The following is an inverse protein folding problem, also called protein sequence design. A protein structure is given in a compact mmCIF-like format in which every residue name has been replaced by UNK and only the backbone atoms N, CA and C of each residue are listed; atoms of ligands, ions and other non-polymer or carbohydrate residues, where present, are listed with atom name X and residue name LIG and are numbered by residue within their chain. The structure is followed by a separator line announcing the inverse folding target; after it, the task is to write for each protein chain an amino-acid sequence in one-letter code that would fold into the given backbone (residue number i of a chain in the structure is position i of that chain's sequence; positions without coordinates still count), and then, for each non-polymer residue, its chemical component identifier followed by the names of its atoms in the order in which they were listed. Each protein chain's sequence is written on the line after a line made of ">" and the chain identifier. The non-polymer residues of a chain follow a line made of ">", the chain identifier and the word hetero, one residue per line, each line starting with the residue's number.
data_IF_974010228764
#
_entry.id   IF_974010228764
#
_cell.length_a   1.000
_cell.length_b   1.000
_cell.length_c   1.000
_cell.angle_alpha   90.00
_cell.angle_beta   90.00
_cell.angle_gamma   90.00
#
_symmetry.space_group_name_H-M   'P 1'
#
loop_
_entity.id
_entity.type
_entity.pdbx_description
1 polymer ?
#
# COMPACT_ATOMS: atom_id res chain seq x y z
N UNK A 1 23.23 -13.39 -36.71
CA UNK A 1 22.84 -14.58 -35.70
C UNK A 1 21.78 -13.12 -35.26
N UNK A 2 20.39 -12.96 -35.66
CA UNK A 2 19.66 -11.87 -35.18
C UNK A 2 18.78 -12.53 -34.22
N UNK A 3 18.88 -12.14 -32.71
CA UNK A 3 18.18 -12.39 -31.45
C UNK A 3 16.73 -11.88 -31.09
N UNK A 4 16.04 -13.22 -32.18
CA UNK A 4 14.35 -12.76 -32.00
C UNK A 4 14.04 -12.17 -30.54
N UNK A 5 13.74 -11.14 -30.09
CA UNK A 5 12.90 -10.95 -29.05
C UNK A 5 11.65 -11.48 -29.27
N UNK A 6 11.42 -12.62 -29.01
CA UNK A 6 10.02 -13.04 -28.79
C UNK A 6 9.39 -12.44 -27.42
N UNK A 7 8.47 -11.12 -27.82
CA UNK A 7 8.41 -10.71 -26.24
C UNK A 7 6.68 -11.31 -26.37
N UNK A 8 7.05 -12.64 -25.68
CA UNK A 8 5.48 -13.14 -25.17
C UNK A 8 4.57 -11.57 -24.63
N UNK A 9 3.47 -11.44 -25.39
CA UNK A 9 2.82 -10.62 -25.00
C UNK A 9 1.61 -11.46 -24.13
N UNK A 10 2.29 -11.43 -22.70
CA UNK A 10 1.63 -12.73 -22.20
C UNK A 10 0.98 -12.15 -20.57
N UNK A 11 0.10 -11.74 -20.53
CA UNK A 11 -0.44 -11.25 -19.14
C UNK A 11 -0.36 -9.74 -18.97
N UNK A 12 -0.50 -8.96 -19.66
CA UNK A 12 -0.21 -7.15 -19.91
C UNK A 12 -1.73 -6.23 -19.14
N UNK A 13 -3.26 -7.58 -19.26
CA UNK A 13 -4.52 -6.92 -18.67
C UNK A 13 -4.46 -7.57 -17.21
N UNK A 14 -3.99 -8.49 -16.24
CA UNK A 14 -3.63 -9.30 -15.30
C UNK A 14 -2.65 -7.96 -14.31
N UNK A 15 -2.01 -7.19 -14.65
CA UNK A 15 -0.69 -6.79 -13.95
C UNK A 15 -1.23 -5.73 -13.30
N UNK A 16 -2.41 -4.77 -13.74
CA UNK A 16 -2.76 -3.48 -13.10
C UNK A 16 -3.75 -4.10 -11.64
N UNK A 17 -3.92 -4.81 -11.64
CA UNK A 17 -4.83 -5.88 -10.48
C UNK A 17 -4.08 -6.10 -9.03
N UNK A 18 -2.92 -5.14 -9.60
CA UNK A 18 -2.03 -5.41 -7.75
C UNK A 18 -2.99 -4.94 -6.47
N UNK A 19 -2.78 -5.56 -5.77
CA UNK A 19 -3.00 -5.17 -4.22
C UNK A 19 -2.63 -3.81 -4.02
N UNK A 20 -2.90 -2.82 -3.61
CA UNK A 20 -2.49 -1.42 -2.90
C UNK A 20 -1.15 -1.65 -2.49
N UNK A 21 -0.93 -2.32 -1.42
CA UNK A 21 0.30 -2.60 -0.61
C UNK A 21 1.87 -2.62 -1.96
N UNK A 22 1.12 -3.17 -3.26
CA UNK A 22 1.70 -3.82 -4.05
C UNK A 22 2.39 -2.65 -4.84
N UNK A 23 1.08 -2.26 -5.11
CA UNK A 23 1.49 -0.10 -5.81
C UNK A 23 2.29 0.35 -5.46
N UNK A 24 1.98 0.29 -4.05
CA UNK A 24 2.52 1.16 -3.04
C UNK A 24 4.13 0.81 -3.25
N UNK A 25 4.79 -0.13 -3.42
CA UNK A 25 5.85 -0.92 -3.02
C UNK A 25 6.60 -0.17 -4.82
N UNK A 26 5.59 -0.38 -5.95
CA UNK A 26 6.71 -0.16 -7.32
C UNK A 26 6.12 1.68 -7.24
N UNK A 27 5.19 1.96 -6.87
CA UNK A 27 5.46 3.44 -6.69
C UNK A 27 6.65 3.95 -5.89
N UNK A 28 6.96 3.48 -4.87
CA UNK A 28 8.21 3.76 -3.90
C UNK A 28 9.38 3.93 -4.58
N UNK A 29 9.50 2.87 -5.55
CA UNK A 29 11.14 2.22 -6.42
C UNK A 29 11.55 3.71 -7.09
N UNK A 30 10.86 4.89 -7.45
CA UNK A 30 11.37 5.91 -7.87
C UNK A 30 12.46 6.56 -7.89
N UNK A 31 13.24 6.18 -6.29
CA UNK A 31 14.22 6.40 -5.89
C UNK A 31 15.00 5.62 -5.92
N UNK A 32 16.72 6.10 -6.62
CA UNK A 32 18.39 5.47 -6.78
C UNK A 32 18.30 5.73 -5.35
N UNK A 33 18.00 5.40 -4.11
CA UNK A 33 18.62 5.81 -2.58
C UNK A 33 17.94 4.58 -2.23
N UNK A 34 19.04 3.52 -1.59
CA UNK A 34 18.22 2.38 -0.12
C UNK A 34 17.86 3.73 0.59
N UNK A 35 16.83 4.41 1.20
CA UNK A 35 16.05 4.60 2.25
C UNK A 35 16.03 3.71 2.86
N UNK A 36 16.65 3.98 4.04
CA UNK A 36 16.53 3.20 5.43
C UNK A 36 14.76 3.03 5.48
N UNK A 37 14.25 2.09 5.12
CA UNK A 37 12.86 1.84 5.38
C UNK A 37 12.17 2.45 6.89
N UNK A 38 11.72 3.42 7.39
CA UNK A 38 11.19 4.08 8.37
C UNK A 38 10.12 3.09 9.05
N UNK A 39 9.92 3.57 10.83
CA UNK A 39 8.79 3.17 10.45
C UNK A 39 7.14 3.64 10.09
N UNK A 40 7.56 4.60 9.12
CA UNK A 40 6.31 5.54 8.54
C UNK A 40 5.74 4.58 7.38
N UNK A 41 7.08 3.78 6.69
CA UNK A 41 6.83 2.81 5.40
C UNK A 41 6.14 1.88 5.78
N UNK A 42 6.52 1.11 7.22
CA UNK A 42 5.60 0.30 8.16
C UNK A 42 4.52 0.51 7.94
N UNK A 43 4.24 1.48 8.51
CA UNK A 43 2.87 1.86 9.03
C UNK A 43 2.02 2.01 7.68
N UNK A 44 2.13 2.73 6.74
CA UNK A 44 1.63 2.47 5.33
C UNK A 44 1.27 1.23 5.05
N UNK A 45 2.19 0.71 4.98
CA UNK A 45 2.12 -1.08 4.50
C UNK A 45 0.66 -1.26 4.89
N UNK A 46 0.64 -1.46 6.75
CA UNK A 46 -0.49 -1.84 6.99
C UNK A 46 -1.47 -1.37 6.80
N UNK A 47 -1.84 -0.15 7.36
CA UNK A 47 -2.99 0.22 6.76
C UNK A 47 -3.31 0.15 5.17
N UNK A 48 -2.07 0.03 4.29
CA UNK A 48 -3.10 -0.32 3.31
C UNK A 48 -2.98 -1.80 2.85
N UNK A 49 -2.78 -2.60 3.91
CA UNK A 49 -2.95 -3.88 3.71
C UNK A 49 -4.09 -4.11 4.40
N UNK A 50 -4.82 -3.82 5.43
CA UNK A 50 -6.11 -3.35 6.43
C UNK A 50 -6.49 -2.80 5.34
N UNK A 51 -6.43 -1.71 4.97
CA UNK A 51 -7.84 -1.30 3.40
C UNK A 51 -7.88 -2.07 2.55
N UNK A 52 -6.85 -2.91 2.12
CA UNK A 52 -7.11 -3.69 1.17
C UNK A 52 -8.45 -4.82 1.66
N UNK A 53 -8.04 -5.56 2.88
CA UNK A 53 -9.00 -6.36 3.80
C UNK A 53 -10.47 -5.69 3.18
N UNK A 54 -10.50 -4.54 4.00
CA UNK A 54 -12.00 -3.86 3.86
C UNK A 54 -12.72 -4.03 2.36
N UNK A 55 -11.95 -3.85 1.56
CA UNK A 55 -12.08 -3.51 0.02
C UNK A 55 -12.77 -4.53 -0.56
N UNK A 56 -12.11 -5.51 -0.01
CA UNK A 56 -11.96 -7.67 -0.66
C UNK A 56 -12.78 -7.75 0.84
N UNK A 57 -13.71 -7.71 1.10
CA UNK A 57 -14.63 -7.93 1.95
C UNK A 57 -14.30 -8.80 2.88
N UNK A 58 -13.22 -9.14 3.14
CA UNK A 58 -12.41 -10.17 4.15
C UNK A 58 -12.49 -9.56 5.97
N UNK A 59 -12.36 -8.17 6.10
CA UNK A 59 -12.54 -7.27 7.02
C UNK A 59 -13.90 -6.27 7.14
N UNK A 60 -13.95 -6.53 8.17
CA UNK A 60 -15.25 -5.30 8.46
C UNK A 60 -15.87 -5.47 10.16
N UNK A 61 -16.51 -4.48 10.42
CA UNK A 61 -16.62 -4.05 11.81
C UNK A 61 -18.17 -4.85 11.59
N UNK A 62 -18.06 -5.26 13.05
CA UNK A 62 -19.81 -5.18 13.19
C UNK A 62 -19.83 -5.35 15.09
N UNK A 63 -20.65 -3.84 15.35
CA UNK A 63 -20.42 -3.15 16.37
C UNK A 63 -19.35 -2.48 16.36
N UNK A 64 -18.54 -2.90 17.55
CA UNK A 64 -17.39 -2.42 17.58
C UNK A 64 -16.20 -3.64 17.62
N UNK A 65 -16.34 -4.55 17.05
CA UNK A 65 -15.40 -5.82 16.88
C UNK A 65 -15.14 -6.11 15.19
N UNK A 66 -13.92 -6.21 14.93
CA UNK A 66 -13.07 -6.54 14.09
C UNK A 66 -14.02 -7.96 13.34
N UNK A 67 -14.26 -8.53 12.37
CA UNK A 67 -14.67 -9.60 12.46
C UNK A 67 -13.65 -9.93 10.93
N UNK A 68 -13.36 -10.72 10.99
CA UNK A 68 -12.71 -11.30 9.10
C UNK A 68 -13.38 -12.34 8.78
N UNK A 69 -13.66 -12.19 7.40
CA UNK A 69 -14.35 -13.45 6.71
C UNK A 69 -13.50 -13.87 6.20
N UNK A 70 -13.49 -15.28 5.63
CA UNK A 70 -12.71 -16.03 4.56
C UNK A 70 -11.35 -16.21 4.59
N UNK A 71 -10.45 -16.41 3.52
CA UNK A 71 -9.46 -16.88 3.71
C UNK A 71 -9.23 -15.45 2.41
N UNK A 72 -7.80 -15.06 2.38
CA UNK A 72 -7.33 -14.59 1.46
C UNK A 72 -6.35 -15.22 0.94
N UNK A 73 -6.63 -15.16 -0.86
CA UNK A 73 -5.11 -16.39 -1.40
C UNK A 73 -3.91 -15.62 -1.55
N UNK A 74 -3.83 -14.60 -1.06
CA UNK A 74 -2.69 -13.72 -0.87
C UNK A 74 -1.86 -13.89 0.60
N UNK A 75 -0.70 -14.93 0.80
CA UNK A 75 -0.44 -14.69 1.86
C UNK A 75 -0.04 -14.03 2.92
N UNK A 76 -0.13 -12.62 2.51
CA UNK A 76 0.07 -11.29 2.86
C UNK A 76 -1.11 -10.77 3.69
N UNK A 77 -2.04 -11.03 3.03
CA UNK A 77 -3.09 -10.53 3.04
C UNK A 77 -3.70 -11.80 4.10
N UNK A 78 -3.73 -12.83 3.96
CA UNK A 78 -3.86 -13.66 4.99
C UNK A 78 -2.94 -13.97 6.24
N UNK A 79 -1.84 -14.53 6.37
CA UNK A 79 -1.31 -13.79 7.21
C UNK A 79 -1.70 -12.51 8.16
N UNK A 80 -2.26 -11.14 8.15
CA UNK A 80 -2.52 -10.22 8.47
C UNK A 80 -4.02 -10.53 9.09
N UNK A 81 -5.16 -11.06 8.21
CA UNK A 81 -6.41 -11.35 8.67
C UNK A 81 -6.36 -12.58 9.53
N UNK A 82 -5.46 -13.07 10.01
CA UNK A 82 -5.39 -13.99 10.84
C UNK A 82 -5.02 -13.83 12.20
N UNK A 83 -3.79 -12.98 12.31
CA UNK A 83 -3.45 -11.79 13.22
C UNK A 83 -4.50 -11.11 13.92
N UNK A 84 -5.50 -10.56 12.82
CA UNK A 84 -6.46 -9.58 13.36
C UNK A 84 -7.53 -10.52 13.87
N UNK A 85 -7.59 -11.73 13.55
CA UNK A 85 -8.97 -12.66 13.93
C UNK A 85 -8.02 -12.98 15.47
N UNK A 86 -6.73 -13.25 15.71
CA UNK A 86 -6.29 -13.30 16.88
C UNK A 86 -5.93 -12.35 17.95
N UNK A 87 -6.44 -11.30 17.09
CA UNK A 87 -6.02 -10.30 18.22
C UNK A 87 -7.57 -9.95 18.85
N UNK A 88 -8.73 -10.36 18.29
CA UNK A 88 -9.71 -9.34 18.37
C UNK A 88 -10.54 -10.71 19.21
N UNK A 89 -9.89 -11.86 19.02
CA UNK A 89 -10.75 -12.97 20.01
C UNK A 89 -10.24 -12.96 21.29
N UNK A 90 -8.87 -11.80 21.56
CA UNK A 90 -8.01 -11.65 23.25
C UNK A 90 -8.59 -10.47 23.82
N UNK A 91 -9.17 -9.72 22.81
CA UNK A 91 -9.46 -7.93 23.13
C UNK A 91 -10.49 -7.71 22.60
N UNK A 92 -12.11 -7.43 23.02
CA UNK A 92 -12.90 -7.57 22.13
C UNK A 92 -12.94 -5.51 22.14
N UNK A 93 -12.08 -4.91 22.93
CA UNK A 93 -12.19 -3.60 22.49
C UNK A 93 -11.13 -2.98 21.99
N UNK A 94 -10.29 -3.75 20.58
CA UNK A 94 -9.59 -3.39 19.78
C UNK A 94 -9.84 -2.13 19.22
N UNK A 95 -9.27 -0.82 18.66
CA UNK A 95 -9.55 0.17 18.07
C UNK A 95 -8.59 0.17 16.76
N UNK A 96 -8.81 0.46 15.67
CA UNK A 96 -8.36 0.35 14.39
C UNK A 96 -6.72 1.21 14.79
N UNK A 97 -6.26 2.09 15.55
CA UNK A 97 -5.57 2.95 15.67
C UNK A 97 -4.46 1.41 16.79
N UNK A 98 -5.21 1.04 18.17
CA UNK A 98 -4.37 -0.40 18.31
C UNK A 98 -3.91 -1.70 17.69
N UNK A 99 -4.47 -1.49 16.79
CA UNK A 99 -4.48 -2.96 15.65
C UNK A 99 -3.43 -2.57 15.20
N UNK A 100 -3.53 -1.78 13.95
CA UNK A 100 -1.88 -1.31 13.37
C UNK A 100 -0.99 -0.91 14.46
N UNK A 101 -1.03 -0.70 15.81
CA UNK A 101 0.40 -0.68 16.58
C UNK A 101 0.86 -2.33 16.83
N UNK A 102 -0.23 -2.55 17.46
CA UNK A 102 -0.51 -4.45 17.38
C UNK A 102 0.45 -4.90 16.63
N UNK A 103 -0.16 -5.04 14.94
CA UNK A 103 0.76 -5.27 13.44
C UNK A 103 2.29 -4.85 13.38
N UNK A 104 2.08 -3.77 13.83
CA UNK A 104 3.44 -2.74 13.66
C UNK A 104 4.35 -3.30 14.54
N UNK A 105 4.06 -3.88 15.98
CA UNK A 105 4.85 -4.33 17.00
C UNK A 105 5.35 -3.56 17.97
N UNK A 106 4.49 -2.31 18.32
CA UNK A 106 4.93 -1.33 18.64
C UNK A 106 3.77 -1.60 20.21
N UNK A 107 3.26 -2.70 20.48
CA UNK A 107 2.38 -3.40 21.81
C UNK A 107 3.38 -4.74 22.31
N UNK A 108 4.40 -5.02 23.18
CA UNK A 108 5.20 -5.72 23.40
C UNK A 108 3.92 -6.69 24.13
N UNK A 109 2.72 -6.87 24.85
CA UNK A 109 2.07 -7.76 24.99
C UNK A 109 1.40 -8.96 24.10
N UNK A 110 1.34 -8.14 22.97
CA UNK A 110 0.92 -8.55 21.85
C UNK A 110 1.82 -8.82 20.54
N UNK A 111 3.42 -9.20 21.13
CA UNK A 111 4.79 -9.27 20.02
C UNK A 111 4.73 -10.12 19.38
N UNK A 112 3.41 -11.62 19.93
CA UNK A 112 3.33 -12.62 18.53
C UNK A 112 2.44 -12.74 17.68
N UNK A 113 1.90 -11.56 17.65
CA UNK A 113 0.93 -11.26 16.28
C UNK A 113 1.30 -9.93 15.56
N UNK A 114 2.37 -9.50 15.67
CA UNK A 114 3.70 -8.97 15.06
C UNK A 114 3.73 -9.70 13.31
N UNK A 115 2.96 -8.26 12.40
CA UNK A 115 3.72 -8.59 11.06
C UNK A 115 5.48 -8.31 10.68
N UNK A 116 5.71 -9.78 11.17
CA UNK A 116 7.62 -9.71 11.11
C UNK A 116 7.68 -9.54 9.64
N UNK A 117 9.03 -9.00 9.14
CA UNK A 117 9.93 -8.65 7.67
C UNK A 117 8.62 -8.48 6.78
N UNK A 118 7.46 -7.68 6.74
CA UNK A 118 6.55 -7.37 5.85
C UNK A 118 7.19 -6.88 4.59
N UNK A 119 8.07 -6.01 4.38
CA UNK A 119 8.55 -5.53 3.35
C UNK A 119 9.39 -6.71 2.35
N UNK A 120 10.28 -7.71 3.47
CA UNK A 120 10.63 -8.58 2.07
C UNK A 120 9.92 -9.42 1.90
N UNK A 121 8.85 -9.80 2.66
CA UNK A 121 7.20 -10.56 2.12
C UNK A 121 7.12 -9.62 0.72
N UNK A 122 6.97 -9.07 0.89
CA UNK A 122 6.13 -7.81 -0.13
C UNK A 122 7.22 -7.97 -1.46
N UNK A 123 8.70 -7.75 -1.07
CA UNK A 123 9.22 -7.56 -2.47
C UNK A 123 9.50 -8.77 -3.01
N UNK A 124 9.90 -10.20 -2.43
CA UNK A 124 9.89 -11.30 -2.72
C UNK A 124 8.60 -11.92 -3.51
N UNK A 125 7.85 -11.68 -2.98
CA UNK A 125 6.44 -11.34 -3.78
C UNK A 125 6.58 -10.57 -5.47
N UNK A 126 6.78 -9.09 -5.32
CA UNK A 126 7.24 -9.01 -6.38
C UNK A 126 8.57 -9.76 -7.25
N UNK A 127 9.03 -9.74 -6.88
CA UNK A 127 10.30 -10.95 -7.03
C UNK A 127 10.12 -12.43 -7.92
N UNK A 128 8.72 -13.33 -7.08
CA UNK A 128 8.32 -14.84 -8.33
C UNK A 128 7.60 -13.88 -9.32
N UNK A 129 6.92 -12.67 -8.82
CA UNK A 129 6.19 -12.22 -9.76
C UNK A 129 6.35 -11.95 -10.88
N UNK A 130 7.84 -11.84 -10.99
CA UNK A 130 8.83 -10.96 -12.21
C UNK A 130 8.41 -9.27 -12.56
N UNK A 131 8.11 -8.77 -11.20
CA UNK A 131 7.65 -7.30 -11.30
C UNK A 131 9.15 -6.54 -10.98
N UNK A 132 10.15 -7.06 -9.60
CA UNK A 132 11.23 -6.31 -9.31
C UNK A 132 12.35 -7.42 -9.50
N UNK A 133 13.32 -7.37 -10.14
CA UNK A 133 14.71 -7.97 -10.09
C UNK A 133 15.76 -7.47 -8.82
N UNK A 134 16.74 -8.36 -8.47
CA UNK A 134 17.53 -7.87 -7.46
C UNK A 134 18.75 -8.26 -8.66
N UNK A 135 19.73 -6.71 -8.55
CA UNK A 135 20.69 -6.28 -9.75
C UNK A 135 21.69 -6.55 -8.36
N UNK A 136 22.76 -6.97 -8.28
CA UNK A 136 24.05 -7.14 -7.38
C UNK A 136 24.82 -5.71 -8.24
N UNK A 137 25.34 -4.91 -7.37
CA UNK A 137 26.05 -3.67 -7.28
C UNK A 137 27.62 -4.42 -7.72
N UNK A 138 28.32 -4.32 -8.54
CA UNK A 138 29.76 -4.74 -9.28
C UNK A 138 30.58 -4.63 -8.30
N UNK A 139 30.22 -3.33 -7.52
CA UNK A 139 31.34 -2.48 -6.12
C UNK A 139 30.93 -2.82 -5.12
N UNK A 140 29.69 -3.32 -4.58
CA UNK A 140 29.03 -2.72 -3.32
C UNK A 140 28.92 -4.15 -2.86
N UNK A 141 28.89 -4.78 -1.38
CA UNK A 141 28.09 -5.72 -0.97
C UNK A 141 26.67 -5.79 -0.87
N UNK A 142 25.87 -4.68 -1.27
CA UNK A 142 24.43 -4.24 -0.67
C UNK A 142 23.77 -4.66 -2.63
N UNK A 143 22.68 -5.52 -2.70
CA UNK A 143 21.65 -5.33 -3.93
C UNK A 143 20.80 -4.64 -3.80
N UNK A 144 20.75 -3.74 -5.22
CA UNK A 144 19.61 -2.89 -5.40
C UNK A 144 18.82 -3.98 -6.38
N UNK A 145 17.04 -3.49 -5.65
CA UNK A 145 15.79 -3.98 -6.34
C UNK A 145 15.68 -2.95 -7.31
N UNK A 146 15.12 -3.39 -8.23
CA UNK A 146 14.99 -2.36 -9.39
C UNK A 146 13.67 -3.42 -10.03
N UNK A 147 12.64 -1.94 -10.90
CA UNK A 147 11.71 -2.64 -11.73
C UNK A 147 12.31 -3.74 -12.74
N UNK A 148 11.72 -4.74 -13.29
CA UNK A 148 12.32 -5.26 -14.54
C UNK A 148 11.53 -4.48 -15.49
N UNK A 149 10.58 -3.82 -15.40
CA UNK A 149 9.56 -2.99 -16.27
C UNK A 149 8.96 -1.74 -15.61
N UNK A 150 9.58 -0.77 -16.22
CA UNK A 150 9.48 0.41 -15.92
C UNK A 150 8.22 1.17 -16.17
N UNK A 151 7.56 0.32 -17.24
CA UNK A 151 6.18 0.53 -17.96
C UNK A 151 4.77 0.18 -17.51
N UNK A 152 5.25 -1.07 -16.03
CA UNK A 152 4.27 -0.82 -15.09
C UNK A 152 4.47 0.62 -13.83
N UNK A 153 5.37 1.00 -13.57
CA UNK A 153 5.63 2.16 -12.88
C UNK A 153 4.67 3.51 -13.63
N UNK A 154 4.98 3.58 -14.69
CA UNK A 154 4.61 4.44 -15.94
C UNK A 154 3.03 4.25 -15.84
N UNK A 155 2.52 3.31 -16.22
CA UNK A 155 1.16 3.29 -16.36
C UNK A 155 0.49 3.18 -14.91
N UNK A 156 0.99 3.21 -13.49
CA UNK A 156 0.25 3.18 -12.47
C UNK A 156 0.14 4.35 -12.09
N UNK A 157 1.38 5.46 -12.35
CA UNK A 157 1.41 6.91 -12.74
C UNK A 157 0.20 7.23 -13.24
N UNK A 158 0.21 7.10 -14.64
CA UNK A 158 -0.85 7.61 -15.09
C UNK A 158 -2.00 7.47 -14.97
N UNK A 159 -2.77 5.97 -14.75
CA UNK A 159 -3.77 5.97 -13.72
C UNK A 159 -4.41 6.95 -12.99
N UNK A 160 -3.31 6.74 -11.84
CA UNK A 160 -3.66 7.95 -10.96
C UNK A 160 -3.72 9.37 -10.99
N UNK A 161 -2.79 9.58 -12.16
CA UNK A 161 -2.93 11.33 -12.57
C UNK A 161 -3.87 11.42 -13.46
N UNK A 162 -4.81 10.53 -14.12
CA UNK A 162 -6.26 10.55 -14.96
C UNK A 162 -7.30 10.43 -14.02
N UNK A 163 -7.27 9.87 -13.11
CA UNK A 163 -8.27 9.79 -11.63
C UNK A 163 -8.32 11.69 -11.21
N UNK A 164 -7.23 11.91 -11.23
CA UNK A 164 -6.61 12.95 -10.73
C UNK A 164 -7.11 14.11 -11.30
N UNK A 165 -6.74 14.33 -12.69
CA UNK A 165 -7.24 15.08 -14.07
C UNK A 165 -8.96 15.00 -14.04
N UNK A 166 -9.35 13.94 -13.63
CA UNK A 166 -10.91 13.74 -14.27
C UNK A 166 -11.68 14.48 -13.14
N UNK A 167 -10.95 14.76 -11.71
CA UNK A 167 -11.47 14.88 -10.29
C UNK A 167 -12.62 13.53 -9.84
N UNK A 168 -12.39 12.75 -10.26
CA UNK A 168 -12.94 11.47 -9.61
C UNK A 168 -12.21 10.36 -9.20
N UNK A 169 -11.81 10.55 -7.83
CA UNK A 169 -10.88 9.52 -7.12
C UNK A 169 -11.42 8.47 -7.11
N UNK A 170 -11.18 7.24 -6.95
CA UNK A 170 -11.50 6.10 -6.63
C UNK A 170 -10.78 5.94 -5.04
N UNK A 171 -11.58 4.88 -4.34
CA UNK A 171 -11.06 5.03 -2.92
C UNK A 171 -9.78 3.90 -3.13
N UNK A 172 -9.09 3.20 -3.52
CA UNK A 172 -8.03 2.99 -4.13
C UNK A 172 -6.99 4.03 -4.11
N UNK A 173 -7.01 4.96 -5.30
CA UNK A 173 -6.34 5.90 -5.37
C UNK A 173 -6.39 6.96 -4.31
N UNK A 174 -7.65 7.09 -3.80
CA UNK A 174 -7.25 7.52 -2.25
C UNK A 174 -6.03 7.63 -1.06
N UNK A 175 -6.70 6.03 -1.20
CA UNK A 175 -5.63 5.18 0.11
C UNK A 175 -3.86 5.54 -0.84
N UNK A 176 -3.70 5.61 -1.94
CA UNK A 176 -2.53 5.37 -2.61
C UNK A 176 -2.07 6.82 -2.63
N UNK A 177 -2.93 8.21 -2.51
CA UNK A 177 -2.30 9.25 -2.73
C UNK A 177 -1.96 9.93 -0.84
N UNK A 178 -2.73 9.11 0.29
CA UNK A 178 -2.40 9.33 1.42
C UNK A 178 -1.39 8.19 1.98
N UNK A 179 -1.26 7.83 1.79
CA UNK A 179 -0.11 6.43 2.03
C UNK A 179 1.20 7.35 1.07
N UNK A 180 1.41 7.74 -0.05
CA UNK A 180 2.56 8.24 -0.38
C UNK A 180 2.62 9.92 0.13
N UNK A 181 1.56 10.42 0.65
CA UNK A 181 1.85 11.92 1.21
C UNK A 181 2.65 11.47 2.86
N UNK A 182 2.09 10.84 3.63
CA UNK A 182 2.35 10.06 4.94
C UNK A 182 3.78 9.56 4.73
N UNK A 183 4.21 9.48 3.64
CA UNK A 183 5.89 8.65 3.17
C UNK A 183 6.49 9.78 3.20
N UNK A 184 6.01 10.54 1.93
CA UNK A 184 7.20 11.26 1.87
C UNK A 184 6.58 12.65 0.79
N UNK A 185 5.25 13.03 1.51
CA UNK A 185 4.40 14.39 0.69
C UNK A 185 4.31 14.01 -0.43
N UNK A 186 4.28 12.98 -1.16
CA UNK A 186 3.84 13.08 -2.54
C UNK A 186 5.01 12.93 -3.87
N UNK A 187 5.95 13.20 -3.05
CA UNK A 187 7.34 13.22 -3.96
C UNK A 187 7.57 12.30 -5.09
N UNK A 188 7.22 11.44 -4.32
CA UNK A 188 7.59 10.17 -5.39
C UNK A 188 6.58 10.29 -6.83
N UNK A 189 5.70 10.38 -6.62
CA UNK A 189 4.94 11.76 -7.70
C UNK A 189 5.51 12.36 -8.11
N UNK A 190 5.54 13.56 -7.58
CA UNK A 190 5.53 15.24 -8.17
C UNK A 190 6.55 15.20 -8.68
N UNK A 191 8.02 14.36 -8.39
CA UNK A 191 8.94 14.73 -9.48
C UNK A 191 8.83 13.98 -10.75
N UNK A 192 7.79 13.87 -11.02
CA UNK A 192 7.54 12.85 -12.68
C UNK A 192 6.41 13.75 -13.00
N UNK A 193 6.08 15.45 -12.61
CA UNK A 193 4.79 15.54 -13.24
C UNK A 193 5.62 17.21 -13.35
N UNK A 194 4.52 17.53 -14.37
CA UNK A 194 4.84 19.41 -14.79
C UNK A 194 3.85 20.26 -13.49
N UNK A 195 4.51 21.70 -13.69
CA UNK A 195 3.68 22.48 -12.57
C UNK A 195 2.46 22.49 -12.46
N UNK A 196 2.09 22.35 -13.59
CA UNK A 196 0.14 22.13 -13.32
C UNK A 196 -0.27 20.97 -12.91
N UNK A 197 0.51 19.64 -13.32
CA UNK A 197 0.02 18.49 -12.60
C UNK A 197 0.09 18.24 -11.01
N UNK A 198 1.79 18.87 -10.89
CA UNK A 198 1.87 19.10 -9.39
C UNK A 198 0.71 19.75 -8.43
N UNK A 199 0.58 21.13 -9.17
CA UNK A 199 -0.83 21.51 -8.33
C UNK A 199 -1.87 20.51 -8.47
N UNK A 200 -2.29 20.25 -9.68
CA UNK A 200 -3.50 18.91 -9.37
C UNK A 200 -3.19 17.84 -8.23
N UNK A 201 -2.20 17.30 -7.93
CA UNK A 201 -1.82 16.41 -7.44
C UNK A 201 -2.17 17.15 -5.84
N UNK A 202 -1.45 18.29 -5.35
CA UNK A 202 -1.65 18.82 -4.14
C UNK A 202 -2.96 19.07 -3.65
N UNK A 203 -3.32 19.89 -4.86
CA UNK A 203 -4.92 19.79 -4.62
C UNK A 203 -5.88 18.35 -4.75
N UNK A 204 -5.71 17.84 -4.87
CA UNK A 204 -6.29 16.42 -4.50
C UNK A 204 -5.78 15.29 -3.59
N UNK A 205 -4.53 15.25 -2.52
CA UNK A 205 -4.41 15.20 -1.48
C UNK A 205 -5.36 15.89 -1.02
N UNK A 206 -4.97 17.57 -0.64
CA UNK A 206 -5.89 18.06 0.25
C UNK A 206 -7.36 17.56 0.18
N UNK A 207 -8.25 17.73 -0.81
CA UNK A 207 -9.32 16.68 -1.18
C UNK A 207 -9.52 15.51 -0.06
N UNK A 208 -8.42 14.59 -0.51
CA UNK A 208 -8.41 13.25 0.08
C UNK A 208 -8.71 13.63 1.31
N UNK A 209 -7.79 14.50 2.54
CA UNK A 209 -6.97 14.82 3.69
C UNK A 209 -8.61 15.41 4.08
N UNK A 210 -9.16 16.56 3.61
CA UNK A 210 -10.28 17.03 4.36
C UNK A 210 -11.98 15.95 4.28
N UNK A 211 -11.70 14.99 3.07
CA UNK A 211 -12.75 13.84 2.81
C UNK A 211 -12.73 12.93 3.95
N UNK A 212 -11.55 12.64 4.34
CA UNK A 212 -10.69 11.65 5.45
C UNK A 212 -11.28 12.18 6.66
N UNK A 213 -11.26 13.36 6.96
CA UNK A 213 -11.27 14.36 8.40
C UNK A 213 -12.66 14.44 8.44
N UNK A 214 -13.47 15.11 7.51
CA UNK A 214 -14.85 15.10 7.96
C UNK A 214 -16.02 14.10 7.72
N UNK A 215 -15.22 12.71 7.43
CA UNK A 215 -15.72 10.81 7.17
C UNK A 215 -16.50 11.11 8.42
N UNK A 216 -17.61 11.43 8.78
CA UNK A 216 -18.95 10.47 9.78
C UNK A 216 -19.57 9.45 9.02
N UNK A 217 -19.43 8.80 8.50
CA UNK A 217 -20.85 7.87 7.62
C UNK A 217 -20.41 6.69 8.64
N UNK A 218 -21.94 5.47 8.65
CA UNK A 218 -21.69 4.36 8.57
C UNK A 218 -21.84 2.94 8.15
N UNK A 219 -21.49 3.69 6.48
CA UNK A 219 -21.09 2.92 5.65
C UNK A 219 -19.78 1.36 5.32
N UNK A 220 -20.09 0.58 4.48
CA UNK A 220 -19.09 -0.14 4.63
C UNK A 220 -17.88 0.32 4.58
N UNK A 221 -17.19 1.46 3.97
CA UNK A 221 -15.76 1.61 4.00
C UNK A 221 -15.63 2.53 4.94
N UNK A 222 -16.59 2.96 6.02
CA UNK A 222 -16.20 3.63 7.27
C UNK A 222 -15.10 2.87 8.11
N UNK A 223 -14.76 1.88 7.47
CA UNK A 223 -13.25 1.11 8.33
C UNK A 223 -11.70 1.79 7.67
N UNK A 224 -11.98 1.76 6.36
CA UNK A 224 -10.89 2.25 4.83
C UNK A 224 -10.43 3.73 5.80
N UNK A 225 -11.65 4.42 6.34
CA UNK A 225 -11.74 6.17 6.67
C UNK A 225 -10.54 5.90 8.04
N UNK A 226 -11.36 5.39 8.78
CA UNK A 226 -10.49 5.22 10.40
C UNK A 226 -8.91 4.54 9.80
N UNK A 227 -8.70 3.72 9.16
CA UNK A 227 -7.45 3.21 9.25
C UNK A 227 -6.57 4.54 8.39
N UNK A 228 -7.31 5.36 7.63
CA UNK A 228 -6.66 6.47 6.78
C UNK A 228 -5.99 7.54 7.65
N UNK A 229 -7.22 8.12 8.97
CA UNK A 229 -7.50 8.82 9.19
C UNK A 229 -5.69 9.33 10.50
N UNK A 230 -5.45 7.64 10.72
CA UNK A 230 -4.02 7.44 11.00
C UNK A 230 -2.67 7.51 10.75
N UNK A 231 -3.24 7.81 9.60
CA UNK A 231 -1.68 8.87 8.22
C UNK A 231 -1.98 10.28 8.07
N UNK A 232 -2.50 10.75 8.45
CA UNK A 232 -3.23 12.30 8.69
C UNK A 232 -2.58 13.05 9.62
N UNK A 233 -2.80 12.05 11.22
CA UNK A 233 -2.25 12.97 12.20
C UNK A 233 -1.00 13.20 11.85
N UNK A 234 -0.20 14.65 11.93
CA UNK A 234 1.32 15.19 12.30
C UNK A 234 0.65 16.39 12.58
#
# INVERSE_FOLDING_TARGET
>A
MEYEFTHKRNNVKTKLQLPIYYQLAVLFRTHNKTKVLCTVHSIAYRIAICTELVINDYLKLEGNLFKVSGNPNDAILNEVATSISLITNKNNSTTPKLLVAILNGEVAKYSSFTIKKLKDKIYNKLKKDQVVIKKRKIFYISSKIVLVDNDLWFRLFQLILEEIKSKKLSLRTMIILICLNYINKGQDLLNHCNENDKINVNTAINTCINTIKEYNGTDKERLVYQFLKLLIIK
#
